data_IF_395997689817
#
_entry.id   IF_395997689817
#
_cell.length_a   1.000
_cell.length_b   1.000
_cell.length_c   1.000
_cell.angle_alpha   90.00
_cell.angle_beta   90.00
_cell.angle_gamma   90.00
#
_symmetry.space_group_name_H-M   'P 1'
#
loop_
_entity.id
_entity.type
_entity.pdbx_description
1 polymer ?
#
# COMPACT_ATOMS: atom_id res chain seq x y z
N UNK A 1 -25.63 14.02 12.94
CA UNK A 1 -24.51 12.68 12.73
C UNK A 1 -23.80 13.19 11.61
N UNK A 2 -22.64 13.63 11.64
CA UNK A 2 -21.55 14.27 10.69
C UNK A 2 -20.86 13.13 9.83
N UNK A 3 -20.99 13.12 8.79
CA UNK A 3 -20.71 12.09 7.92
C UNK A 3 -19.87 12.95 6.74
N UNK A 4 -19.29 14.10 7.13
CA UNK A 4 -17.90 14.94 5.97
C UNK A 4 -16.95 14.13 6.31
N UNK A 5 -16.03 14.06 5.02
CA UNK A 5 -14.68 13.28 5.50
C UNK A 5 -13.76 14.43 6.09
N UNK A 6 -12.93 13.94 7.36
CA UNK A 6 -12.22 15.00 7.67
C UNK A 6 -11.21 16.14 7.02
N UNK A 7 -10.92 17.36 7.11
CA UNK A 7 -10.23 17.63 6.17
C UNK A 7 -8.98 17.64 5.75
N UNK A 8 -8.02 16.81 6.51
CA UNK A 8 -6.41 16.48 6.97
C UNK A 8 -6.97 15.23 6.08
N UNK A 9 -8.02 14.19 6.14
CA UNK A 9 -8.03 12.99 5.30
C UNK A 9 -8.32 13.41 4.08
N UNK A 10 -8.96 14.50 3.46
CA UNK A 10 -9.36 14.87 2.13
C UNK A 10 -7.96 14.93 1.71
N UNK A 11 -7.44 15.78 2.04
CA UNK A 11 -5.83 16.51 1.46
C UNK A 11 -5.00 14.84 1.26
N UNK A 12 -4.96 13.95 2.25
CA UNK A 12 -4.15 12.71 2.22
C UNK A 12 -4.90 11.98 0.87
N UNK A 13 -6.07 12.04 0.55
CA UNK A 13 -6.58 11.42 -0.63
C UNK A 13 -6.26 12.34 -1.61
N UNK A 14 -6.46 12.98 -1.82
CA UNK A 14 -5.33 14.24 -3.27
C UNK A 14 -4.00 14.25 -3.27
N UNK A 15 -3.33 13.60 -2.31
CA UNK A 15 -1.92 13.41 -2.16
C UNK A 15 -1.74 11.88 -2.73
N UNK A 16 -2.06 11.20 -2.16
CA UNK A 16 -1.94 9.97 -2.56
C UNK A 16 -2.76 9.90 -4.10
N UNK A 17 -3.71 10.23 -4.73
CA UNK A 17 -3.46 10.34 -6.21
C UNK A 17 -2.88 10.69 -7.02
N UNK A 18 -1.90 12.27 -6.46
CA UNK A 18 -0.97 12.59 -7.52
C UNK A 18 -0.54 11.94 -7.43
N UNK A 19 0.32 11.04 -6.34
CA UNK A 19 1.30 10.30 -5.57
C UNK A 19 0.81 8.59 -6.96
N UNK A 20 -0.03 8.60 -7.00
CA UNK A 20 -0.52 7.50 -7.84
C UNK A 20 0.16 7.91 -9.10
N UNK A 21 -0.27 9.04 -9.75
CA UNK A 21 -0.34 9.30 -11.32
C UNK A 21 0.95 9.93 -11.59
N UNK A 22 1.80 10.05 -10.57
CA UNK A 22 3.27 10.78 -10.90
C UNK A 22 4.69 9.72 -10.89
N UNK A 23 3.89 8.91 -9.93
CA UNK A 23 4.98 7.53 -9.41
C UNK A 23 4.57 6.33 -9.42
N UNK A 24 3.27 5.87 -9.10
CA UNK A 24 2.98 4.34 -9.62
C UNK A 24 2.77 4.28 -10.90
N UNK A 25 2.01 4.79 -11.15
CA UNK A 25 1.79 4.44 -12.57
C UNK A 25 2.23 4.61 -13.63
N UNK A 26 3.57 5.37 -13.49
CA UNK A 26 4.78 5.22 -14.83
C UNK A 26 5.45 3.66 -14.10
N UNK A 27 5.66 3.38 -13.24
CA UNK A 27 6.30 1.82 -12.22
C UNK A 27 5.77 1.27 -13.26
N UNK A 28 4.26 1.28 -13.07
CA UNK A 28 3.33 0.08 -13.91
C UNK A 28 3.92 0.09 -15.25
N UNK A 29 4.08 1.08 -16.13
CA UNK A 29 4.07 1.09 -17.20
C UNK A 29 5.78 0.99 -17.72
N UNK A 30 6.68 0.69 -16.86
CA UNK A 30 7.59 0.55 -17.42
C UNK A 30 8.17 -1.38 -17.87
N UNK A 31 9.05 -1.61 -18.40
CA UNK A 31 9.15 -2.50 -18.78
C UNK A 31 7.97 -3.89 -18.12
N UNK A 32 6.85 -3.87 -19.39
CA UNK A 32 5.88 -4.39 -19.31
C UNK A 32 5.15 -5.06 -17.35
N UNK A 33 5.81 -4.18 -16.77
CA UNK A 33 4.72 -4.37 -15.40
C UNK A 33 3.38 -4.98 -15.38
N UNK A 34 2.80 -3.82 -15.91
CA UNK A 34 1.24 -4.32 -16.35
C UNK A 34 0.89 -5.35 -16.70
N UNK A 35 1.81 -6.42 -16.88
CA UNK A 35 1.19 -7.99 -17.09
C UNK A 35 0.63 -8.43 -15.74
N UNK A 36 1.29 -7.77 -14.54
CA UNK A 36 1.14 -7.94 -13.22
C UNK A 36 0.00 -7.48 -13.04
N UNK A 37 -0.93 -7.07 -13.62
CA UNK A 37 -2.01 -6.49 -13.23
C UNK A 37 -3.33 -6.86 -14.39
N UNK A 38 -2.95 -7.33 -14.94
CA UNK A 38 -3.90 -8.10 -15.98
C UNK A 38 -4.57 -9.34 -16.30
N UNK A 39 -5.44 -9.50 -15.27
CA UNK A 39 -6.81 -10.46 -15.40
C UNK A 39 -6.52 -11.69 -16.35
N UNK A 40 -5.77 -11.47 -17.32
CA UNK A 40 -5.37 -12.68 -18.39
C UNK A 40 -3.57 -13.36 -18.24
N UNK A 41 -3.08 -12.52 -17.48
CA UNK A 41 -2.18 -12.97 -16.99
C UNK A 41 -1.26 -12.99 -15.68
N UNK A 42 -2.56 -13.43 -14.83
CA UNK A 42 -2.20 -13.74 -12.99
C UNK A 42 -1.16 -14.78 -13.08
N UNK A 43 -1.14 -15.77 -14.19
CA UNK A 43 0.40 -16.83 -13.58
C UNK A 43 1.74 -15.97 -13.94
N UNK A 44 1.59 -14.22 -14.43
CA UNK A 44 2.90 -14.15 -14.25
C UNK A 44 3.19 -13.85 -12.95
N UNK A 45 2.16 -13.80 -11.79
CA UNK A 45 2.92 -13.32 -10.63
C UNK A 45 3.17 -14.90 -10.10
N UNK A 46 3.51 -16.06 -10.51
CA UNK A 46 3.67 -17.10 -9.82
C UNK A 46 4.45 -18.05 -10.27
N UNK A 47 5.97 -18.43 -10.05
CA UNK A 47 6.92 -19.36 -10.47
C UNK A 47 6.80 -20.78 -10.30
N UNK A 48 6.15 -21.22 -11.07
CA UNK A 48 5.74 -22.75 -11.09
C UNK A 48 6.77 -23.81 -10.76
N UNK A 49 8.18 -23.20 -11.26
CA UNK A 49 9.37 -24.07 -11.36
C UNK A 49 9.75 -24.13 -9.45
N UNK A 50 9.02 -23.59 -8.78
CA UNK A 50 9.44 -23.20 -7.48
C UNK A 50 7.83 -23.17 -6.75
N UNK A 51 7.36 -24.31 -7.14
CA UNK A 51 6.20 -24.49 -6.08
C UNK A 51 5.45 -23.78 -5.81
N UNK A 52 5.11 -22.85 -6.82
CA UNK A 52 3.59 -22.06 -7.49
C UNK A 52 4.44 -20.56 -6.20
N UNK A 53 5.78 -20.34 -5.89
CA UNK A 53 5.99 -19.09 -5.08
C UNK A 53 5.78 -17.87 -5.83
N UNK A 54 5.30 -16.52 -5.10
CA UNK A 54 5.87 -15.84 -6.20
C UNK A 54 6.75 -15.33 -6.74
N UNK A 55 6.84 -14.88 -8.07
CA UNK A 55 7.83 -14.84 -8.76
C UNK A 55 8.98 -13.71 -8.66
N UNK A 56 9.91 -13.55 -8.61
CA UNK A 56 10.86 -12.93 -8.42
C UNK A 56 10.63 -11.04 -8.61
N UNK A 57 10.68 -10.92 -9.99
CA UNK A 57 9.82 -9.91 -10.48
C UNK A 57 8.86 -9.37 -10.16
N UNK A 58 8.06 -9.61 -9.38
CA UNK A 58 6.83 -9.71 -8.87
C UNK A 58 7.16 -9.12 -7.44
N UNK A 59 7.94 -9.65 -6.48
CA UNK A 59 8.62 -9.39 -5.28
C UNK A 59 9.05 -7.62 -5.22
N UNK A 60 9.92 -7.97 -6.38
CA UNK A 60 10.75 -6.63 -6.58
C UNK A 60 10.19 -5.54 -7.19
N UNK A 61 8.78 -5.72 -7.54
CA UNK A 61 7.88 -4.68 -8.06
C UNK A 61 7.43 -4.03 -6.68
N UNK A 62 6.86 -5.23 -5.85
CA UNK A 62 6.27 -5.03 -4.48
C UNK A 62 7.45 -3.87 -3.76
N UNK A 63 8.57 -4.77 -3.87
CA UNK A 63 9.57 -4.02 -3.11
C UNK A 63 10.05 -2.22 -3.37
N UNK A 64 9.65 -2.01 -4.97
CA UNK A 64 9.97 -0.64 -4.96
C UNK A 64 8.81 -0.17 -5.00
N UNK A 65 7.70 -0.38 -5.24
CA UNK A 65 6.55 0.48 -4.58
C UNK A 65 6.34 0.98 -2.76
N UNK A 66 6.74 -0.15 -2.49
CA UNK A 66 7.07 -0.53 -0.31
C UNK A 66 7.92 1.16 -0.31
N UNK A 67 9.30 1.04 -1.23
CA UNK A 67 10.43 1.71 -1.30
C UNK A 67 10.30 3.33 -1.44
N UNK A 68 9.10 3.64 -2.85
CA UNK A 68 8.76 4.71 -2.84
C UNK A 68 7.49 5.78 -2.26
N UNK A 69 6.59 4.41 -1.84
CA UNK A 69 5.79 4.97 -0.41
C UNK A 69 5.86 5.48 1.07
N UNK A 70 7.18 4.61 0.67
CA UNK A 70 7.82 4.95 2.09
C UNK A 70 8.78 6.66 2.09
N UNK A 71 9.14 6.51 1.27
CA UNK A 71 10.14 7.54 0.83
C UNK A 71 9.47 8.99 0.59
N UNK A 72 7.94 8.50 0.19
CA UNK A 72 6.93 9.71 0.25
C UNK A 72 6.18 9.93 1.61
N UNK A 73 6.44 8.94 2.59
CA UNK A 73 5.57 8.86 3.91
C UNK A 73 4.55 8.54 3.92
N UNK A 74 3.63 7.54 3.00
CA UNK A 74 2.62 7.03 3.10
C UNK A 74 2.86 5.74 3.28
N UNK A 75 4.06 5.27 3.29
CA UNK A 75 3.62 3.44 3.69
C UNK A 75 3.75 3.55 5.46
N UNK A 76 3.81 4.34 6.06
CA UNK A 76 4.07 4.15 7.60
C UNK A 76 2.71 5.36 8.16
N UNK A 77 1.91 5.94 7.34
CA UNK A 77 1.47 7.16 8.00
C UNK A 77 0.62 6.57 8.90
N UNK A 78 -0.34 5.66 8.87
CA UNK A 78 -1.19 5.20 9.85
C UNK A 78 0.00 4.68 11.53
N UNK A 79 1.16 4.03 11.43
CA UNK A 79 1.72 4.08 12.37
C UNK A 79 2.30 5.26 13.20
N UNK A 80 2.53 5.63 14.99
CA UNK A 80 2.68 6.75 15.52
C UNK A 80 4.15 7.35 14.98
N UNK A 81 3.87 8.90 14.76
CA UNK A 81 5.24 9.80 14.45
C UNK A 81 6.51 8.77 15.15
N UNK A 82 6.94 8.20 15.95
CA UNK A 82 8.18 8.01 16.85
C UNK A 82 8.48 6.76 16.03
N UNK A 83 7.60 6.22 15.19
CA UNK A 83 8.10 4.98 13.84
C UNK A 83 8.05 5.33 13.11
N UNK A 84 7.93 6.95 12.28
CA UNK A 84 8.30 7.73 11.31
C UNK A 84 7.11 7.63 10.84
N UNK A 85 5.61 7.39 11.75
CA UNK A 85 4.27 7.45 10.99
C UNK A 85 4.25 8.65 11.33
N UNK A 86 2.65 9.05 10.95
CA UNK A 86 2.06 10.39 11.18
C UNK A 86 0.83 9.99 11.72
N UNK A 87 1.01 9.24 12.79
CA UNK A 87 -0.29 9.00 13.94
C UNK A 87 -2.27 8.89 13.26
N UNK A 88 -1.96 8.33 12.02
CA UNK A 88 -3.01 8.03 11.52
C UNK A 88 -3.92 7.36 12.16
N UNK A 89 -5.42 7.70 11.78
CA UNK A 89 -6.25 7.43 12.36
C UNK A 89 -7.35 6.17 12.29
N UNK A 90 -7.99 5.46 12.81
CA UNK A 90 -8.24 4.29 12.49
C UNK A 90 -9.74 4.12 11.36
N UNK A 91 -10.20 5.61 11.78
CA UNK A 91 -11.34 5.87 10.35
C UNK A 91 -10.36 6.56 9.07
N UNK A 92 -9.37 7.07 9.00
CA UNK A 92 -8.71 7.76 8.20
C UNK A 92 -8.10 6.48 7.23
N UNK A 93 -7.67 5.95 8.03
CA UNK A 93 -7.56 3.96 7.38
C UNK A 93 -8.38 3.43 6.71
N UNK A 94 -9.85 3.30 7.03
CA UNK A 94 -10.75 2.79 6.52
C UNK A 94 -11.29 3.33 5.07
N UNK A 95 -11.40 5.00 5.43
CA UNK A 95 -11.36 6.19 4.02
C UNK A 95 -10.52 6.00 3.35
N UNK A 96 -9.11 5.67 3.29
CA UNK A 96 -8.12 5.59 2.57
C UNK A 96 -8.05 4.27 1.45
N UNK A 97 -8.43 2.83 2.60
CA UNK A 97 -8.57 1.68 1.71
C UNK A 97 -9.93 1.43 0.85
N UNK A 98 -10.92 2.04 1.42
CA UNK A 98 -12.21 2.16 0.40
C UNK A 98 -11.91 3.30 -0.55
N UNK A 99 -10.76 4.37 -0.65
CA UNK A 99 -10.88 5.13 -1.61
C UNK A 99 -9.88 4.32 -2.77
N UNK A 100 -8.71 3.64 -1.98
CA UNK A 100 -8.07 2.58 -3.17
C UNK A 100 -8.42 1.68 -3.80
N UNK A 101 -9.15 0.56 -3.26
CA UNK A 101 -10.20 -0.15 -3.81
C UNK A 101 -10.66 0.40 -4.69
N UNK A 102 -11.60 1.25 -4.81
CA UNK A 102 -12.35 2.23 -5.51
C UNK A 102 -11.58 2.00 -6.87
N UNK A 103 -9.89 2.58 -6.65
CA UNK A 103 -9.38 2.64 -8.33
C UNK A 103 -9.22 1.06 -8.88
N UNK A 104 -9.61 0.27 -8.44
CA UNK A 104 -9.11 -1.43 -8.92
C UNK A 104 -7.85 -1.59 -8.58
N UNK A 105 -7.79 -3.17 -9.41
CA UNK A 105 -6.62 -3.37 -9.37
C UNK A 105 -5.70 -2.81 -9.82
N UNK A 106 -4.47 -2.50 -9.07
CA UNK A 106 -2.78 -1.81 -9.56
C UNK A 106 -1.73 -2.44 -8.35
N UNK A 107 -0.91 -1.84 -8.63
CA UNK A 107 0.73 -0.94 -7.96
C UNK A 107 0.03 -0.47 -6.60
N UNK A 108 -0.54 0.38 -6.86
CA UNK A 108 -1.14 1.17 -5.48
C UNK A 108 -1.68 0.71 -4.58
N UNK A 109 -2.70 -0.72 -5.42
CA UNK A 109 -3.25 -1.47 -4.30
C UNK A 109 -3.83 -2.75 -4.94
N UNK A 110 -3.44 -3.57 -4.04
CA UNK A 110 -3.64 -4.96 -4.19
C UNK A 110 -4.36 -5.73 -3.17
N UNK A 111 -5.92 -5.78 -3.31
CA UNK A 111 -6.37 -6.43 -1.97
C UNK A 111 -6.21 -8.32 -1.88
N UNK A 112 -5.78 -8.85 -3.06
CA UNK A 112 -5.43 -10.22 -3.34
C UNK A 112 -4.28 -10.78 -1.72
N UNK A 113 -3.21 -10.03 -2.21
CA UNK A 113 -1.95 -10.09 -1.11
C UNK A 113 -1.96 -9.28 -0.20
N UNK A 114 -2.73 -8.01 0.02
CA UNK A 114 -3.05 -6.92 1.27
C UNK A 114 -1.68 -6.00 0.79
N UNK A 115 -1.18 -5.89 -0.46
CA UNK A 115 -0.46 -4.94 -0.42
C UNK A 115 -0.75 -3.38 -0.86
N UNK A 116 -0.11 -2.15 -0.36
CA UNK A 116 -1.03 -0.83 -0.56
C UNK A 116 0.28 -0.16 -0.38
N UNK A 117 0.22 0.73 -1.15
CA UNK A 117 1.01 2.31 -0.82
C UNK A 117 0.91 2.74 0.78
N UNK A 118 -0.32 2.84 1.23
CA UNK A 118 -0.28 2.85 3.08
C UNK A 118 -0.65 1.35 3.22
N UNK A 119 0.44 1.18 4.30
CA UNK A 119 0.66 -0.20 5.21
C UNK A 119 -0.28 0.04 5.79
N UNK A 120 -0.67 -1.76 6.35
CA UNK A 120 -1.20 -2.12 7.30
C UNK A 120 -0.50 -2.58 8.46
N UNK A 121 0.08 -2.39 9.57
CA UNK A 121 0.87 -2.50 10.38
C UNK A 121 0.12 -3.15 11.88
N UNK A 122 -0.88 -3.85 11.73
CA UNK A 122 -1.91 -3.91 13.01
C UNK A 122 -0.36 -4.87 13.95
N UNK A 123 0.08 -5.57 13.40
CA UNK A 123 1.23 -6.08 14.40
C UNK A 123 2.00 -5.41 15.13
N UNK A 124 2.33 -4.02 14.33
CA UNK A 124 3.23 -2.82 15.08
C UNK A 124 2.21 -2.01 16.31
N UNK A 125 1.08 -2.12 15.66
CA UNK A 125 0.32 -1.13 16.68
C UNK A 125 -0.56 -2.17 18.28
N UNK A 126 -0.01 -3.47 18.04
CA UNK A 126 -0.41 -4.36 19.14
C UNK A 126 0.89 -4.54 19.72
N UNK A 127 2.02 -4.54 19.66
CA UNK A 127 3.06 -5.26 20.44
C UNK A 127 3.50 -3.18 21.03
N UNK A 128 3.19 -1.93 19.92
CA UNK A 128 3.22 -1.09 20.81
C UNK A 128 2.21 -0.41 21.99
N UNK A 129 1.28 -1.22 22.01
CA UNK A 129 0.11 -1.46 23.19
C UNK A 129 0.63 -1.98 24.11
N UNK A 130 0.77 -3.41 24.12
CA UNK A 130 0.53 -4.80 24.57
C UNK A 130 1.91 -5.40 24.51
N UNK A 131 2.69 -5.25 24.24
CA UNK A 131 4.29 -5.36 24.07
C UNK A 131 5.01 -5.24 25.64
N UNK A 132 5.74 -5.92 26.09
CA UNK A 132 6.74 -5.61 26.92
C UNK A 132 7.99 -4.71 26.52
N UNK A 133 8.35 -4.11 27.58
CA UNK A 133 9.64 -2.97 26.64
C UNK A 133 10.68 -3.93 26.42
N UNK A 134 11.08 -4.98 26.06
CA UNK A 134 11.73 -6.01 25.48
C UNK A 134 11.46 -6.47 24.15
N UNK A 135 10.25 -6.01 23.88
CA UNK A 135 9.79 -6.57 22.33
C UNK A 135 9.44 -5.22 22.09
#
# INVERSE_FOLDING_TARGET
>A
MDFVIPTDIQNLLDDLDEFIDDVIKPIENENDNIRFFDHRREDARTDWDRDGLPNAEWEALLRRMRDEADAAGFLRWHLPKRFGGQDGTNLGMAIVREHLARKGLGLHNDLQNENSIIGNFPTVLMMEKYGSEAQ
#
